data_IF_213681503887
#
_entry.id   IF_213681503887
#
_cell.length_a   1.000
_cell.length_b   1.000
_cell.length_c   1.000
_cell.angle_alpha   90.00
_cell.angle_beta   90.00
_cell.angle_gamma   90.00
#
_symmetry.space_group_name_H-M   'P 1'
#
loop_
_entity.id
_entity.type
_entity.pdbx_description
1 polymer ?
#
# COMPACT_ATOMS: atom_id res chain seq x y z
N UNK A 1 -56.04 -15.98 7.23
CA UNK A 1 -55.83 -16.11 6.29
C UNK A 1 -56.31 -14.92 4.78
N UNK A 2 -54.70 -15.01 4.41
CA UNK A 2 -53.64 -15.34 4.08
C UNK A 2 -53.04 -14.32 2.88
N UNK A 3 -51.97 -13.27 3.42
CA UNK A 3 -50.70 -14.34 3.31
C UNK A 3 -49.52 -13.07 2.68
N UNK A 4 -48.71 -12.96 3.65
CA UNK A 4 -47.45 -12.10 3.31
C UNK A 4 -46.55 -13.03 2.54
N UNK A 5 -45.95 -12.25 1.42
CA UNK A 5 -45.09 -12.73 0.61
C UNK A 5 -43.87 -12.38 0.67
N UNK A 6 -42.54 -12.81 0.73
CA UNK A 6 -41.50 -12.65 1.49
C UNK A 6 -40.90 -11.92 0.14
N UNK A 7 -40.32 -10.15 0.82
CA UNK A 7 -39.59 -9.66 0.48
C UNK A 7 -37.94 -10.65 -0.23
N UNK A 8 -37.93 -10.92 -1.78
CA UNK A 8 -36.28 -11.62 -1.94
C UNK A 8 -35.51 -10.29 -2.03
N UNK A 9 -34.68 -10.71 -0.75
CA UNK A 9 -33.33 -9.54 -1.25
C UNK A 9 -32.52 -9.86 -2.33
N UNK A 10 -32.91 -9.34 -3.39
CA UNK A 10 -31.97 -9.60 -4.49
C UNK A 10 -30.51 -8.93 -4.14
N UNK A 11 -29.53 -9.53 -4.43
CA UNK A 11 -28.17 -9.39 -4.23
C UNK A 11 -27.68 -9.07 -5.28
N UNK A 12 -27.36 -7.60 -5.09
CA UNK A 12 -26.52 -6.71 -6.40
C UNK A 12 -25.48 -8.34 -7.41
N UNK A 13 -25.11 -7.66 -8.49
CA UNK A 13 -24.02 -8.47 -9.67
C UNK A 13 -23.18 -7.45 -8.93
N UNK A 14 -21.97 -8.36 -9.41
CA UNK A 14 -20.16 -7.75 -9.35
C UNK A 14 -19.98 -7.44 -10.89
N UNK A 15 -19.49 -6.15 -11.02
CA UNK A 15 -19.43 -4.99 -11.71
C UNK A 15 -17.59 -5.04 -12.10
N UNK A 16 -17.32 -5.01 -12.94
CA UNK A 16 -15.51 -4.85 -13.12
C UNK A 16 -15.57 -4.51 -14.59
N UNK A 17 -14.90 -3.10 -14.72
CA UNK A 17 -14.04 -2.75 -16.16
C UNK A 17 -12.47 -2.40 -15.66
N UNK A 18 -11.77 -3.71 -16.36
CA UNK A 18 -10.20 -3.47 -16.09
C UNK A 18 -9.41 -3.17 -16.98
N UNK A 19 -8.25 -2.40 -16.90
CA UNK A 19 -6.90 -1.73 -17.56
C UNK A 19 -5.98 -2.51 -16.92
N UNK A 20 -5.16 -3.18 -17.65
CA UNK A 20 -3.33 -3.92 -17.44
C UNK A 20 -2.47 -2.50 -17.62
N UNK A 21 -1.58 -2.58 -16.77
CA UNK A 21 -0.99 -1.87 -16.58
C UNK A 21 1.03 -2.58 -17.10
N UNK A 22 2.27 -2.15 -18.13
CA UNK A 22 3.08 -3.28 -18.31
C UNK A 22 4.14 -1.93 -18.33
N UNK A 23 4.99 -2.10 -18.55
CA UNK A 23 6.25 -1.77 -18.65
C UNK A 23 6.97 -2.36 -19.79
N UNK A 24 7.85 -1.88 -20.66
CA UNK A 24 9.40 -2.35 -21.57
C UNK A 24 10.45 -2.36 -20.97
N UNK A 25 10.98 -3.64 -20.00
CA UNK A 25 12.36 -3.32 -20.00
C UNK A 25 12.64 -4.68 -19.19
N UNK A 26 13.16 -5.71 -19.85
CA UNK A 26 13.92 -6.87 -19.12
C UNK A 26 14.71 -6.57 -18.01
N UNK A 27 14.81 -7.29 -16.78
CA UNK A 27 15.67 -7.32 -15.56
C UNK A 27 16.36 -8.87 -15.81
N UNK A 28 17.55 -9.16 -15.66
CA UNK A 28 18.08 -10.55 -15.13
C UNK A 28 17.72 -10.91 -13.67
N UNK A 29 16.63 -11.89 -13.76
CA UNK A 29 17.07 -12.29 -12.30
C UNK A 29 18.36 -13.02 -11.75
N UNK A 30 19.28 -12.41 -10.79
CA UNK A 30 20.10 -13.14 -10.47
C UNK A 30 19.49 -13.68 -9.04
N UNK A 31 19.11 -15.00 -8.64
CA UNK A 31 18.49 -15.81 -8.10
C UNK A 31 19.96 -15.96 -6.78
N UNK A 32 19.22 -15.47 -5.85
CA UNK A 32 19.48 -15.55 -3.97
C UNK A 32 18.52 -16.46 -3.22
N UNK A 33 19.21 -17.48 -2.72
CA UNK A 33 18.50 -18.42 -2.04
C UNK A 33 18.27 -17.68 -1.07
N UNK A 34 17.11 -17.83 -0.78
CA UNK A 34 16.25 -17.30 0.69
C UNK A 34 16.74 -18.45 2.21
N UNK A 35 17.15 -18.18 3.13
CA UNK A 35 17.60 -18.62 4.01
C UNK A 35 16.54 -18.74 4.87
N UNK A 36 16.09 -19.74 5.94
CA UNK A 36 14.87 -20.12 7.22
C UNK A 36 14.65 -19.44 7.66
N UNK A 37 13.20 -19.84 7.95
CA UNK A 37 11.88 -19.07 9.08
C UNK A 37 12.98 -18.29 9.99
N UNK A 38 13.23 -17.06 10.27
CA UNK A 38 13.44 -16.74 11.92
C UNK A 38 11.58 -16.34 12.62
N UNK A 39 12.04 -16.55 13.32
CA UNK A 39 10.51 -16.45 14.62
C UNK A 39 10.13 -14.70 14.32
N UNK A 40 8.93 -14.46 14.37
CA UNK A 40 8.40 -13.37 14.19
C UNK A 40 8.84 -12.15 15.35
N UNK A 41 9.44 -11.19 14.60
CA UNK A 41 9.12 -10.10 15.98
C UNK A 41 7.96 -9.92 16.67
N UNK A 42 8.22 -9.73 17.93
CA UNK A 42 7.08 -9.99 18.34
C UNK A 42 6.65 -8.26 19.55
N UNK A 43 5.54 -7.65 19.43
CA UNK A 43 4.92 -7.05 20.42
C UNK A 43 4.24 -7.71 21.85
N UNK A 44 4.22 -7.13 22.95
CA UNK A 44 3.37 -7.18 24.07
C UNK A 44 3.31 -5.81 24.87
N UNK A 45 2.02 -5.62 25.21
CA UNK A 45 1.32 -4.86 26.15
C UNK A 45 0.01 -3.90 25.32
N UNK A 46 -0.46 -3.08 26.40
CA UNK A 46 -1.65 -2.23 25.73
C UNK A 46 -1.49 -1.07 25.26
N UNK A 47 -0.17 -0.47 25.02
CA UNK A 47 0.36 0.97 24.67
C UNK A 47 0.51 0.93 23.24
N UNK A 48 0.61 -0.61 22.80
CA UNK A 48 1.31 -0.72 21.45
C UNK A 48 -0.16 -0.51 20.24
N UNK A 49 0.74 0.63 18.98
CA UNK A 49 -0.52 0.96 18.19
C UNK A 49 -0.59 0.05 17.05
N UNK A 50 -0.33 0.53 15.61
CA UNK A 50 0.16 0.44 14.52
C UNK A 50 1.34 -0.12 14.54
N UNK A 51 1.31 -1.67 14.35
CA UNK A 51 3.26 -1.93 14.18
C UNK A 51 3.08 -3.22 12.97
N UNK A 52 4.61 -3.40 12.41
CA UNK A 52 4.43 -4.04 10.87
C UNK A 52 5.93 -4.57 11.32
N UNK A 53 5.97 -5.78 11.95
CA UNK A 53 7.54 -6.32 12.26
C UNK A 53 8.16 -7.57 11.46
N UNK A 54 8.86 -7.14 10.66
CA UNK A 54 9.61 -8.53 9.79
C UNK A 54 11.34 -8.08 9.64
N UNK A 55 11.27 -9.80 9.39
CA UNK A 55 13.06 -9.59 10.04
C UNK A 55 13.90 -8.84 8.90
N UNK A 56 13.92 -7.87 7.83
CA UNK A 56 13.89 -7.01 7.07
C UNK A 56 14.31 -5.06 7.95
N UNK A 57 12.70 -5.31 8.20
CA UNK A 57 11.93 -3.70 8.13
C UNK A 57 11.50 -4.18 9.34
N UNK A 58 11.18 -2.79 9.75
CA UNK A 58 9.47 -2.54 10.17
C UNK A 58 8.83 -1.39 11.13
N UNK A 59 7.94 -0.91 11.18
CA UNK A 59 7.55 0.17 12.07
C UNK A 59 6.68 0.19 12.95
N UNK A 60 6.71 0.79 13.71
CA UNK A 60 6.48 0.44 15.66
C UNK A 60 5.84 2.14 16.02
N UNK A 61 4.36 2.17 16.39
CA UNK A 61 4.19 3.32 17.02
C UNK A 61 3.50 2.82 18.27
N UNK A 62 3.42 4.04 19.07
CA UNK A 62 2.76 3.77 20.33
C UNK A 62 0.71 3.98 19.63
N UNK A 63 -0.17 3.52 21.12
CA UNK A 63 -1.58 3.23 20.28
C UNK A 63 -2.44 5.38 20.43
N UNK A 64 -2.69 5.03 19.04
CA UNK A 64 -3.31 6.40 18.91
C UNK A 64 -2.63 7.43 18.24
N UNK A 65 -1.32 7.10 17.83
CA UNK A 65 -0.19 7.86 17.34
C UNK A 65 -0.89 8.45 15.86
N UNK A 66 -1.08 9.58 15.46
CA UNK A 66 -0.56 10.56 15.71
C UNK A 66 -1.22 11.01 17.06
N UNK A 67 -2.69 10.87 17.01
CA UNK A 67 -3.01 11.30 18.57
C UNK A 67 -3.09 11.00 19.50
N UNK A 68 -3.11 11.47 20.82
CA UNK A 68 -2.41 11.52 22.02
C UNK A 68 -2.92 9.92 22.28
N UNK A 69 -1.39 9.21 22.93
CA UNK A 69 -1.08 7.78 23.17
C UNK A 69 -1.90 7.36 24.60
N UNK A 70 -2.15 6.47 24.86
CA UNK A 70 -3.18 6.41 25.98
C UNK A 70 -2.05 6.94 27.59
N UNK A 71 -2.99 6.68 28.63
CA UNK A 71 -2.22 6.99 29.89
C UNK A 71 -1.94 5.61 30.79
N UNK A 72 -1.03 5.20 31.59
CA UNK A 72 -0.92 3.85 32.31
C UNK A 72 -0.68 2.82 31.12
N UNK A 73 -0.27 3.15 30.31
CA UNK A 73 0.34 1.97 29.02
C UNK A 73 1.85 1.48 28.86
N UNK A 74 1.81 0.21 28.64
CA UNK A 74 3.12 -0.24 28.28
C UNK A 74 3.43 -1.08 26.83
N UNK A 75 4.12 -0.84 26.07
CA UNK A 75 4.51 -1.34 25.11
C UNK A 75 5.99 -2.18 24.88
N UNK A 76 6.23 -3.37 24.81
CA UNK A 76 7.37 -3.82 24.19
C UNK A 76 7.51 -4.60 23.15
N UNK A 77 8.64 -3.81 21.94
CA UNK A 77 8.91 -4.84 20.86
C UNK A 77 10.34 -5.41 21.11
N UNK A 78 9.98 -6.67 19.64
CA UNK A 78 10.91 -7.24 19.95
C UNK A 78 11.42 -7.37 18.70
N UNK A 79 12.81 -6.21 18.19
CA UNK A 79 13.30 -6.74 17.10
C UNK A 79 14.03 -7.56 16.45
N UNK A 80 14.51 -8.09 15.33
CA UNK A 80 15.46 -9.35 15.23
C UNK A 80 15.23 -9.53 13.44
N UNK A 81 16.80 -9.30 13.15
CA UNK A 81 17.19 -9.00 11.95
C UNK A 81 18.24 -10.62 11.75
N UNK A 82 18.31 -11.00 9.91
CA UNK A 82 18.58 -11.85 9.79
C UNK A 82 20.15 -12.31 10.32
N UNK A 83 20.44 -13.42 10.99
CA UNK A 83 22.12 -13.65 11.11
C UNK A 83 23.00 -12.79 10.35
N UNK A 84 24.09 -12.34 11.22
CA UNK A 84 24.84 -11.70 10.15
C UNK A 84 24.84 -9.71 9.51
N UNK A 85 23.72 -9.99 10.43
CA UNK A 85 23.27 -8.27 9.87
C UNK A 85 22.85 -7.32 11.17
N UNK A 86 23.16 -6.11 10.97
CA UNK A 86 22.75 -5.32 12.06
C UNK A 86 21.48 -4.63 12.30
N UNK A 87 20.63 -3.85 12.85
CA UNK A 87 19.66 -3.16 12.93
C UNK A 87 20.44 -1.52 12.62
N UNK A 88 19.44 -1.65 11.91
CA UNK A 88 19.54 0.16 11.70
C UNK A 88 17.52 1.26 12.18
N UNK A 89 17.99 1.33 13.63
CA UNK A 89 16.81 2.00 13.63
C UNK A 89 17.08 3.67 13.14
N UNK A 90 15.70 4.70 12.51
CA UNK A 90 15.30 5.78 12.52
C UNK A 90 14.20 5.98 13.64
N UNK A 91 14.26 7.46 14.14
CA UNK A 91 13.35 8.01 14.84
C UNK A 91 12.95 9.08 14.16
N UNK A 92 11.20 8.57 14.47
CA UNK A 92 10.57 9.93 13.28
C UNK A 92 9.76 10.75 13.83
N UNK A 93 9.28 9.98 15.25
CA UNK A 93 8.40 10.80 16.10
C UNK A 93 8.69 10.59 17.06
N UNK A 94 9.15 11.48 18.41
CA UNK A 94 9.42 11.23 19.73
C UNK A 94 8.64 12.41 20.43
N UNK A 95 7.47 12.42 20.64
CA UNK A 95 6.04 13.49 21.42
C UNK A 95 6.26 12.72 22.49
N UNK A 96 6.69 12.24 23.42
CA UNK A 96 6.03 12.16 25.13
C UNK A 96 6.47 13.04 25.72
N UNK A 97 5.52 13.11 27.05
CA UNK A 97 5.19 14.11 28.25
C UNK A 97 6.72 14.37 28.54
N UNK A 98 7.55 15.56 28.91
CA UNK A 98 8.59 15.89 29.62
C UNK A 98 8.29 15.43 31.20
N UNK A 99 9.26 14.99 31.58
CA UNK A 99 9.35 14.86 32.61
C UNK A 99 10.61 14.60 33.55
N UNK A 100 11.53 14.67 34.72
CA UNK A 100 12.76 14.59 34.95
C UNK A 100 13.26 13.25 34.82
N UNK A 101 14.13 13.13 34.13
CA UNK A 101 14.54 11.71 33.03
C UNK A 101 13.33 10.74 32.30
N UNK A 102 12.27 11.75 32.19
CA UNK A 102 11.54 10.93 31.43
C UNK A 102 10.77 9.75 32.57
N UNK A 103 10.39 9.76 33.56
CA UNK A 103 9.61 9.42 34.69
C UNK A 103 8.78 9.28 34.57
N UNK A 104 7.70 9.75 33.51
CA UNK A 104 6.56 9.94 33.03
C UNK A 104 5.95 9.08 31.98
N UNK A 105 6.74 9.30 30.89
CA UNK A 105 6.51 8.56 29.35
C UNK A 105 7.94 8.74 29.24
N UNK A 106 8.49 7.24 28.68
CA UNK A 106 9.75 7.07 27.88
C UNK A 106 9.72 6.11 27.06
N UNK A 107 10.70 6.12 26.21
CA UNK A 107 11.08 5.17 25.57
C UNK A 107 12.62 4.68 25.62
N UNK A 108 13.06 3.65 26.09
CA UNK A 108 14.16 3.02 26.51
C UNK A 108 14.30 2.22 25.32
N UNK A 109 15.67 1.93 24.69
CA UNK A 109 16.06 0.77 23.44
C UNK A 109 17.14 -0.06 24.42
N UNK A 110 17.09 -1.11 24.07
CA UNK A 110 18.07 -2.65 24.68
C UNK A 110 18.61 -3.39 24.38
N UNK A 111 19.93 -3.07 23.63
CA UNK A 111 20.46 -4.39 23.36
C UNK A 111 20.79 -5.40 23.83
N UNK A 112 19.74 -6.57 23.94
CA UNK A 112 20.00 -7.62 24.87
C UNK A 112 21.96 -8.73 24.78
N UNK A 113 22.30 -8.24 23.35
CA UNK A 113 23.48 -8.85 23.38
C UNK A 113 24.70 -8.24 23.42
N UNK A 114 24.92 -7.14 23.65
CA UNK A 114 25.67 -6.08 24.15
C UNK A 114 25.37 -5.78 25.72
N UNK A 115 23.95 -5.38 26.32
CA UNK A 115 23.73 -4.96 27.13
C UNK A 115 23.70 -3.41 27.40
N UNK A 116 23.73 -2.89 25.92
CA UNK A 116 23.83 -1.59 26.20
C UNK A 116 22.52 -0.94 25.79
N UNK A 117 22.02 0.22 26.70
CA UNK A 117 20.81 1.05 26.76
C UNK A 117 20.67 2.37 26.16
N UNK A 118 19.85 2.54 25.19
CA UNK A 118 19.71 3.86 24.43
C UNK A 118 18.17 4.32 24.73
N UNK A 119 18.51 5.89 25.30
CA UNK A 119 17.12 6.47 25.99
C UNK A 119 17.40 6.34 27.70
N UNK A 120 16.66 6.48 28.25
CA UNK A 120 15.22 7.12 28.14
C UNK A 120 15.05 8.25 27.21
N UNK A 121 13.88 8.28 26.23
CA UNK A 121 13.72 9.30 25.33
C UNK A 121 12.27 9.92 26.04
N UNK A 122 12.23 11.05 25.65
CA UNK A 122 10.87 12.17 25.79
C UNK A 122 11.23 13.37 25.05
N UNK A 123 10.03 14.47 25.13
CA UNK A 123 10.23 15.96 24.78
C UNK A 123 11.36 16.39 25.47
N UNK A 124 12.00 16.47 26.41
CA UNK A 124 13.08 17.19 27.07
C UNK A 124 14.43 16.75 26.86
N UNK A 125 14.39 15.30 26.40
CA UNK A 125 15.30 14.27 26.44
C UNK A 125 15.10 13.45 25.27
N UNK A 126 15.23 13.91 23.83
CA UNK A 126 15.33 13.32 22.39
C UNK A 126 16.42 12.89 22.35
N UNK A 127 16.74 11.79 21.20
CA UNK A 127 17.81 11.22 20.50
C UNK A 127 18.72 12.26 19.72
N UNK A 128 19.65 12.62 20.02
CA UNK A 128 21.07 13.50 19.29
C UNK A 128 21.02 13.27 17.56
N UNK A 129 20.44 12.20 17.25
CA UNK A 129 20.24 12.12 15.47
C UNK A 129 19.57 11.06 15.31
N UNK A 130 18.84 11.65 14.26
CA UNK A 130 17.78 11.19 14.23
C UNK A 130 17.97 8.79 13.41
N UNK A 131 18.92 8.66 13.73
CA UNK A 131 19.36 7.62 13.16
C UNK A 131 20.21 6.64 14.14
N UNK A 132 20.19 5.68 14.70
CA UNK A 132 20.96 4.59 15.28
C UNK A 132 21.20 3.85 14.27
N UNK A 133 22.23 3.52 14.65
CA UNK A 133 23.34 2.42 14.04
C UNK A 133 23.54 1.65 15.16
N UNK A 134 23.33 -0.32 15.17
CA UNK A 134 23.74 -0.98 15.73
C UNK A 134 24.53 -2.12 15.37
N UNK A 135 24.98 -2.73 16.37
CA UNK A 135 26.06 -3.34 15.79
C UNK A 135 25.64 -5.04 16.03
N UNK A 136 24.42 -5.23 16.38
CA UNK A 136 23.65 -5.98 17.32
C UNK A 136 22.01 -6.53 15.79
N UNK A 137 22.01 -7.57 16.17
CA UNK A 137 20.66 -8.66 15.32
C UNK A 137 19.48 -8.11 16.06
N UNK A 138 19.44 -8.01 17.20
CA UNK A 138 18.49 -7.83 17.98
C UNK A 138 18.14 -6.76 18.95
N UNK A 139 16.89 -5.96 19.17
CA UNK A 139 17.03 -4.83 20.16
C UNK A 139 15.46 -5.47 20.72
N UNK A 140 15.45 -4.85 22.03
CA UNK A 140 14.61 -4.53 22.41
C UNK A 140 13.99 -3.39 23.05
N UNK A 141 12.69 -2.79 22.36
CA UNK A 141 12.26 -1.47 22.53
C UNK A 141 10.84 -1.48 23.50
N UNK A 142 11.39 -0.32 24.65
CA UNK A 142 10.16 -0.24 25.90
C UNK A 142 9.53 0.96 25.44
N UNK A 143 8.44 1.17 25.87
CA UNK A 143 7.68 2.65 25.42
C UNK A 143 6.72 2.16 26.99
N UNK A 144 6.77 3.30 27.50
CA UNK A 144 6.15 2.84 28.92
C UNK A 144 5.16 4.67 29.41
N UNK A 145 3.82 4.50 29.57
CA UNK A 145 3.24 5.69 29.90
C UNK A 145 2.47 5.49 31.65
N UNK A 146 2.87 6.67 31.64
CA UNK A 146 2.23 6.59 33.16
C UNK A 146 1.12 7.74 33.09
N UNK A 147 1.36 9.13 34.09
CA UNK A 147 0.48 10.15 33.71
C UNK A 147 0.64 10.97 32.97
N UNK A 148 0.05 11.91 31.79
CA UNK A 148 0.30 12.53 30.95
C UNK A 148 -0.38 13.68 30.43
N UNK A 149 -0.31 15.26 30.24
CA UNK A 149 -0.90 16.07 30.03
C UNK A 149 -1.63 16.08 28.32
N UNK A 150 -0.62 16.08 27.44
CA UNK A 150 -0.62 15.33 26.08
C UNK A 150 0.46 15.56 25.39
N UNK A 151 0.43 14.30 24.19
CA UNK A 151 1.64 14.42 22.93
C UNK A 151 1.26 13.41 22.20
N UNK A 152 1.61 13.53 20.76
CA UNK A 152 1.48 12.38 20.00
C UNK A 152 1.99 11.17 19.83
N UNK A 153 2.80 10.87 20.78
CA UNK A 153 2.94 9.30 20.68
C UNK A 153 4.46 9.12 20.19
N UNK A 154 4.88 7.82 19.75
CA UNK A 154 5.96 7.79 18.85
C UNK A 154 5.86 7.10 17.78
N UNK A 155 6.60 7.73 16.79
CA UNK A 155 6.78 6.85 15.77
C UNK A 155 8.38 6.19 15.31
N UNK A 156 8.78 5.21 15.57
CA UNK A 156 9.99 4.65 14.88
C UNK A 156 10.27 3.53 14.15
N UNK A 157 11.17 3.42 12.98
CA UNK A 157 10.94 2.78 11.98
C UNK A 157 12.48 1.34 12.05
N UNK A 158 12.47 0.56 11.43
CA UNK A 158 13.92 -0.11 11.66
C UNK A 158 14.01 -0.56 10.09
N UNK A 159 15.20 -1.10 9.91
CA UNK A 159 15.90 -2.13 9.19
C UNK A 159 16.79 -2.80 9.42
N UNK A 160 17.36 -3.69 8.61
CA UNK A 160 18.63 -4.63 8.60
C UNK A 160 19.56 -3.81 7.67
N UNK A 161 21.16 -4.09 7.91
CA UNK A 161 22.01 -3.37 7.93
C UNK A 161 22.30 -4.08 6.38
N UNK A 162 22.22 -5.14 5.57
CA UNK A 162 22.10 -5.45 4.21
C UNK A 162 21.30 -4.56 3.23
N UNK A 163 20.44 -3.56 3.74
CA UNK A 163 19.52 -2.56 3.04
C UNK A 163 20.31 -1.05 3.45
N UNK A 164 21.81 -1.24 3.44
CA UNK A 164 22.33 0.83 3.71
C UNK A 164 21.81 1.34 2.34
N UNK A 165 20.37 1.96 2.52
CA UNK A 165 20.21 3.06 1.97
C UNK A 165 20.51 4.18 2.48
N UNK A 166 21.60 4.70 1.82
CA UNK A 166 22.04 6.40 2.40
C UNK A 166 20.74 7.30 2.54
N UNK A 167 20.46 7.63 4.08
CA UNK A 167 18.92 8.23 4.16
C UNK A 167 17.72 7.11 4.76
N UNK A 168 17.53 6.51 5.64
CA UNK A 168 16.03 6.83 5.73
C UNK A 168 15.05 7.55 5.90
N UNK A 169 14.56 8.15 4.49
CA UNK A 169 13.70 8.91 4.19
C UNK A 169 12.09 8.66 5.23
N UNK A 170 12.11 7.91 5.71
CA UNK A 170 10.83 7.00 6.12
C UNK A 170 10.15 8.02 6.68
N UNK A 171 10.43 9.21 7.52
CA UNK A 171 10.02 10.00 8.44
C UNK A 171 9.70 11.44 8.36
N UNK A 172 10.44 12.00 7.26
CA UNK A 172 10.46 13.48 6.75
C UNK A 172 11.53 13.33 5.65
N UNK A 173 11.57 14.89 4.83
CA UNK A 173 12.14 15.68 3.70
C UNK A 173 13.41 15.00 3.42
N UNK A 174 13.46 13.65 2.42
CA UNK A 174 15.14 13.87 1.70
C UNK A 174 16.17 14.85 1.66
N UNK A 175 15.68 16.14 1.62
CA UNK A 175 16.41 17.16 1.00
C UNK A 175 17.12 17.99 1.84
N UNK A 176 18.23 17.81 2.47
CA UNK A 176 19.06 18.77 2.76
C UNK A 176 20.29 19.08 1.41
N UNK A 177 19.90 19.94 0.33
CA UNK A 177 21.06 20.53 0.09
C UNK A 177 21.97 19.76 -1.09
N UNK A 178 21.92 19.54 -2.14
CA UNK A 178 22.16 18.89 -3.08
C UNK A 178 22.33 19.46 -4.45
N UNK A 179 23.22 20.10 -5.31
CA UNK A 179 22.51 20.76 -6.66
C UNK A 179 22.06 20.66 -7.81
N UNK A 180 22.70 18.68 -7.93
CA UNK A 180 22.46 18.55 -9.21
C UNK A 180 20.93 18.08 -9.72
N UNK A 181 20.44 18.97 -10.66
CA UNK A 181 18.82 18.19 -11.16
C UNK A 181 18.23 16.88 -11.77
N UNK A 182 19.72 16.41 -12.13
CA UNK A 182 19.42 15.13 -12.51
C UNK A 182 19.88 14.15 -11.63
N UNK A 183 20.22 13.95 -10.50
CA UNK A 183 20.76 13.13 -9.33
C UNK A 183 19.57 11.80 -8.88
N UNK A 184 19.59 11.03 -9.66
CA UNK A 184 18.38 10.07 -9.08
C UNK A 184 19.09 9.46 -7.68
N UNK A 185 18.43 9.25 -6.63
CA UNK A 185 18.77 9.10 -5.10
C UNK A 185 17.67 7.80 -4.47
N UNK A 186 18.41 6.97 -4.13
CA UNK A 186 17.55 5.79 -3.73
C UNK A 186 17.34 5.39 -2.05
N UNK A 187 16.60 5.39 -0.99
CA UNK A 187 15.75 5.45 0.08
C UNK A 187 15.30 4.35 -0.07
N UNK A 188 15.58 3.59 1.42
CA UNK A 188 14.89 2.77 2.13
C UNK A 188 13.83 2.80 2.87
N UNK A 189 12.45 2.28 2.36
CA UNK A 189 11.33 2.48 3.27
C UNK A 189 10.95 1.12 3.97
N UNK A 190 10.98 1.56 5.24
CA UNK A 190 10.36 0.26 6.02
C UNK A 190 8.64 -0.01 5.64
N UNK A 191 8.03 -1.78 6.26
CA UNK A 191 7.33 -2.04 5.83
C UNK A 191 5.93 -1.43 6.83
N UNK A 192 4.79 -0.86 6.92
CA UNK A 192 3.37 -0.11 7.40
C UNK A 192 3.78 1.23 7.22
N UNK A 193 4.03 1.74 5.80
CA UNK A 193 3.88 2.88 5.27
C UNK A 193 2.33 3.53 5.28
N UNK A 194 1.65 2.90 4.73
CA UNK A 194 0.42 2.91 4.19
C UNK A 194 -0.54 4.02 5.46
N UNK A 195 0.11 3.99 6.64
CA UNK A 195 -0.77 4.12 7.74
C UNK A 195 -0.06 5.38 9.02
N UNK A 196 1.12 5.94 7.94
CA UNK A 196 2.26 6.79 8.48
C UNK A 196 1.16 8.13 8.37
N UNK A 197 1.25 8.53 8.95
CA UNK A 197 0.61 10.42 8.83
C UNK A 197 0.76 11.11 7.92
N UNK A 198 0.66 12.07 7.43
CA UNK A 198 1.01 13.00 6.07
C UNK A 198 0.20 12.23 5.31
N UNK A 199 -0.43 13.69 4.28
CA UNK A 199 -0.56 13.94 2.57
C UNK A 199 -0.07 13.26 1.63
N UNK A 200 -0.01 12.24 0.57
CA UNK A 200 0.37 12.37 -0.49
C UNK A 200 -0.37 13.30 -1.40
N UNK A 201 0.23 14.04 -2.49
CA UNK A 201 -0.81 14.52 -3.53
C UNK A 201 0.18 14.26 -4.90
N UNK A 202 -1.07 14.11 -5.43
CA UNK A 202 -0.75 13.21 -7.33
C UNK A 202 -0.90 11.82 -7.37
N UNK A 203 -0.37 11.36 -8.18
CA UNK A 203 -0.41 10.10 -8.81
C UNK A 203 0.56 9.48 -10.02
N UNK A 204 0.41 8.50 -10.25
CA UNK A 204 1.46 7.23 -10.62
C UNK A 204 2.26 8.06 -12.13
N UNK A 205 1.06 8.51 -12.68
CA UNK A 205 1.26 9.39 -14.09
C UNK A 205 1.74 10.68 -13.80
N UNK A 206 1.20 11.78 -13.32
CA UNK A 206 1.65 12.94 -13.32
C UNK A 206 3.25 12.69 -12.34
N UNK A 207 3.40 12.06 -11.59
CA UNK A 207 4.48 11.79 -10.25
C UNK A 207 3.76 12.44 -9.16
N UNK A 208 4.20 12.83 -7.79
CA UNK A 208 4.21 13.48 -6.52
C UNK A 208 4.71 14.86 -6.73
N UNK A 209 4.05 15.28 -5.48
CA UNK A 209 4.26 16.75 -5.13
C UNK A 209 5.62 16.27 -3.71
N UNK A 210 6.65 17.66 -3.72
CA UNK A 210 7.79 17.23 -3.00
C UNK A 210 7.47 17.49 -1.51
N UNK A 211 6.08 18.06 -1.13
CA UNK A 211 5.32 17.98 -0.09
C UNK A 211 4.50 16.54 0.75
N UNK A 212 4.76 15.47 -0.36
CA UNK A 212 3.93 13.84 -0.14
C UNK A 212 5.28 13.40 0.55
N UNK A 213 4.06 12.44 1.74
CA UNK A 213 5.28 11.47 2.60
C UNK A 213 5.74 10.15 1.39
N UNK A 214 7.39 10.14 1.02
CA UNK A 214 7.93 9.89 0.38
C UNK A 214 7.29 8.39 0.53
N UNK A 215 7.46 7.27 1.42
CA UNK A 215 7.27 6.35 1.75
C UNK A 215 5.72 5.32 1.31
N UNK A 216 4.78 6.78 1.72
CA UNK A 216 3.57 6.21 1.62
C UNK A 216 3.80 6.38 -0.17
N UNK A 217 3.91 7.55 -0.50
CA UNK A 217 3.70 7.85 -2.31
C UNK A 217 4.17 6.61 -2.74
N UNK A 218 5.22 6.33 -2.41
CA UNK A 218 5.93 4.68 -2.77
C UNK A 218 5.06 3.63 -3.02
N UNK A 219 4.25 3.40 -1.75
CA UNK A 219 3.65 2.61 -1.92
C UNK A 219 1.84 2.92 -2.75
N UNK A 220 1.60 3.93 -2.45
CA UNK A 220 0.50 4.59 -3.63
C UNK A 220 0.76 4.27 -5.30
N UNK A 221 2.26 4.33 -5.44
CA UNK A 221 2.76 4.02 -6.96
C UNK A 221 2.57 2.76 -7.63
N UNK A 222 2.66 1.49 -5.92
CA UNK A 222 3.00 0.45 -6.20
C UNK A 222 4.70 0.07 -6.77
N UNK A 223 5.39 1.08 -5.90
CA UNK A 223 6.98 0.84 -6.21
C UNK A 223 7.55 -0.28 -5.39
N UNK A 224 6.30 -0.31 -3.68
CA UNK A 224 6.74 -1.01 -2.72
C UNK A 224 5.35 -1.49 -2.16
N UNK A 225 5.64 -2.78 -1.73
CA UNK A 225 4.32 -3.07 -0.74
C UNK A 225 4.01 -3.08 0.51
N UNK A 226 3.26 -2.62 0.73
CA UNK A 226 2.88 -1.82 2.66
C UNK A 226 3.50 -2.57 3.77
N UNK A 227 3.20 -4.00 3.47
CA UNK A 227 3.64 -5.23 3.98
C UNK A 227 5.02 -5.71 4.64
N UNK A 228 6.08 -4.99 3.37
CA UNK A 228 7.41 -5.48 3.50
C UNK A 228 8.35 -4.58 3.37
N UNK A 229 7.66 -3.11 2.82
CA UNK A 229 8.64 -1.66 2.42
C UNK A 229 9.55 -2.24 1.24
N UNK A 230 10.60 -2.02 1.07
CA UNK A 230 11.64 -1.88 0.16
C UNK A 230 12.54 -0.48 -0.23
N UNK A 231 13.45 -0.74 -0.99
CA UNK A 231 14.32 0.09 -1.66
C UNK A 231 13.24 1.21 -2.64
N UNK A 232 12.88 2.59 -3.08
CA UNK A 232 12.96 3.63 -4.01
C UNK A 232 13.92 4.46 -4.41
N UNK A 233 13.92 4.11 -5.70
CA UNK A 233 14.72 5.30 -6.41
C UNK A 233 13.54 6.32 -6.65
N UNK A 234 14.30 7.90 -6.34
CA UNK A 234 13.51 8.93 -7.12
C UNK A 234 14.41 9.32 -7.57
N UNK A 235 13.42 10.13 -9.27
CA UNK A 235 14.02 11.25 -10.04
C UNK A 235 13.66 12.79 -9.79
N UNK A 236 14.26 13.31 -9.76
CA UNK A 236 13.47 14.86 -9.72
C UNK A 236 13.24 15.27 -11.00
N UNK A 237 11.86 15.67 -10.93
CA UNK A 237 11.30 16.46 -12.12
C UNK A 237 11.21 17.73 -11.50
N UNK A 238 11.04 18.38 -12.91
CA UNK A 238 10.40 19.91 -12.20
C UNK A 238 8.59 19.73 -12.09
N UNK A 239 7.89 20.54 -10.85
CA UNK A 239 6.67 20.66 -10.24
C UNK A 239 5.84 20.54 -11.72
N UNK A 240 4.77 19.94 -11.94
CA UNK A 240 3.86 21.06 -12.33
C UNK A 240 2.50 21.42 -11.63
N UNK A 241 1.38 22.10 -12.04
CA UNK A 241 0.38 23.28 -11.80
C UNK A 241 -0.75 22.65 -11.41
N UNK A 242 -0.98 21.39 -11.66
CA UNK A 242 -1.91 20.07 -11.00
C UNK A 242 -1.58 19.31 -10.77
N UNK A 243 -1.54 18.96 -10.10
CA UNK A 243 -1.56 17.24 -9.37
C UNK A 243 -3.07 16.44 -9.38
N UNK A 244 -3.77 15.70 -9.98
CA UNK A 244 -4.94 14.57 -9.85
C UNK A 244 -4.70 13.72 -8.65
N UNK A 245 -6.19 14.15 -7.73
CA UNK A 245 -6.10 13.00 -6.71
C UNK A 245 -6.33 11.53 -7.92
N UNK A 246 -5.55 10.43 -7.13
CA UNK A 246 -6.43 8.87 -7.47
C UNK A 246 -6.39 8.14 -6.19
N UNK A 247 -6.97 6.91 -6.15
CA UNK A 247 -7.28 6.04 -5.38
C UNK A 247 -6.15 4.62 -5.82
N UNK A 248 -5.40 4.60 -5.33
CA UNK A 248 -4.38 3.38 -5.74
C UNK A 248 -3.69 2.81 -4.63
N UNK A 249 -3.54 1.43 -4.62
CA UNK A 249 -2.88 0.22 -3.26
C UNK A 249 -3.30 0.76 -2.10
N UNK A 250 -4.72 0.87 -2.20
CA UNK A 250 -5.78 1.13 -0.84
C UNK A 250 -5.55 2.57 0.09
N UNK A 251 -4.54 3.72 -1.04
CA UNK A 251 -4.58 4.73 -0.49
C UNK A 251 -5.07 5.95 -1.65
N UNK A 252 -5.71 6.78 -1.05
CA UNK A 252 -6.25 7.78 -1.70
C UNK A 252 -5.51 9.35 -1.70
N UNK A 253 -4.72 9.75 -2.30
CA UNK A 253 -3.96 11.20 -3.00
C UNK A 253 -5.14 12.19 -3.34
N UNK A 254 -4.56 13.38 -2.46
CA UNK A 254 -5.16 14.76 -2.60
C UNK A 254 -4.83 15.45 -3.75
N UNK A 255 -6.14 15.75 -4.26
CA UNK A 255 -5.33 17.00 -5.82
C UNK A 255 -4.73 18.01 -5.10
N UNK A 256 -3.80 18.66 -6.21
CA UNK A 256 -3.57 20.05 -5.55
C UNK A 256 -3.38 20.96 -6.85
N UNK A 257 -3.79 22.27 -7.06
CA UNK A 257 -4.06 23.21 -7.77
C UNK A 257 -3.64 24.41 -7.54
N UNK A 258 -2.39 24.90 -8.48
CA UNK A 258 -1.85 26.24 -8.15
C UNK A 258 -2.47 27.00 -9.18
N UNK A 259 -2.12 28.56 -9.49
CA UNK A 259 -2.70 29.21 -10.45
C UNK A 259 -2.56 28.80 -11.91
N UNK A 260 -3.94 28.88 -12.40
CA UNK A 260 -4.29 28.70 -14.21
C UNK A 260 -3.80 27.37 -14.24
N UNK A 261 -5.37 26.83 -14.54
CA UNK A 261 -5.52 25.04 -15.30
C UNK A 261 -6.46 25.07 -16.75
N UNK A 262 -5.85 24.96 -18.13
CA UNK A 262 -6.83 24.25 -18.51
C UNK A 262 -7.33 22.95 -18.09
N UNK A 263 -8.16 22.26 -18.62
CA UNK A 263 -9.25 21.04 -18.36
C UNK A 263 -8.29 19.97 -18.52
N UNK A 264 -8.01 18.26 -17.56
CA UNK A 264 -7.33 17.99 -17.83
C UNK A 264 -7.33 17.26 -18.85
N UNK A 265 -6.72 16.25 -20.29
CA UNK A 265 -6.62 15.38 -20.82
C UNK A 265 -6.33 13.70 -20.58
N UNK A 266 -7.42 13.36 -20.97
CA UNK A 266 -7.82 12.04 -20.19
C UNK A 266 -6.75 11.10 -20.33
N UNK A 267 -6.45 9.97 -19.39
CA UNK A 267 -5.60 9.20 -19.17
C UNK A 267 -5.56 7.73 -19.81
N UNK A 268 -5.14 6.93 -20.77
CA UNK A 268 -4.71 5.82 -20.67
C UNK A 268 -3.06 5.91 -21.89
N UNK A 269 -2.31 6.20 -21.95
CA UNK A 269 -1.23 5.98 -22.75
C UNK A 269 -0.44 4.49 -22.74
N UNK A 270 -0.34 3.83 -21.62
CA UNK A 270 0.53 2.52 -21.58
C UNK A 270 -0.51 1.57 -21.27
N UNK A 271 -1.92 1.66 -21.14
CA UNK A 271 -2.48 0.53 -20.66
C UNK A 271 -2.56 -0.96 -21.50
N UNK A 272 -2.38 -2.14 -21.64
CA UNK A 272 -2.33 -2.95 -22.45
C UNK A 272 -3.69 -3.46 -22.95
N UNK A 273 -3.79 -3.42 -24.14
CA UNK A 273 -5.01 -4.31 -25.38
C UNK A 273 -4.86 -5.49 -24.91
N UNK A 274 -6.08 -5.85 -24.10
CA UNK A 274 -6.86 -7.21 -23.72
C UNK A 274 -7.34 -7.78 -25.15
N UNK A 275 -6.84 -9.22 -25.34
CA UNK A 275 -7.13 -10.08 -26.78
C UNK A 275 -8.45 -10.17 -26.50
N UNK A 276 -9.05 -10.54 -25.52
CA UNK A 276 -10.29 -11.40 -25.69
C UNK A 276 -10.70 -11.02 -23.94
N UNK A 277 -12.10 -11.35 -24.02
CA UNK A 277 -12.78 -11.23 -22.50
C UNK A 277 -13.65 -12.25 -22.45
N UNK A 278 -13.62 -13.10 -21.35
CA UNK A 278 -14.69 -13.77 -21.05
C UNK A 278 -15.15 -14.29 -19.57
N UNK A 279 -16.33 -14.57 -19.49
CA UNK A 279 -16.45 -14.39 -17.92
C UNK A 279 -17.49 -15.93 -17.32
N UNK A 280 -17.91 -15.59 -16.60
CA UNK A 280 -18.71 -16.43 -15.70
C UNK A 280 -20.38 -16.55 -15.98
N UNK A 281 -20.80 -15.21 -16.30
CA UNK A 281 -22.03 -14.97 -16.69
C UNK A 281 -22.32 -13.56 -17.16
N UNK A 282 -23.51 -13.13 -17.68
CA UNK A 282 -23.45 -12.11 -17.67
C UNK A 282 -24.71 -11.77 -17.57
N UNK A 283 -25.20 -10.23 -16.91
CA UNK A 283 -26.79 -9.76 -16.97
C UNK A 283 -27.32 -9.46 -18.08
N UNK A 284 -28.49 -10.15 -18.49
CA UNK A 284 -29.29 -9.73 -19.32
C UNK A 284 -30.60 -8.78 -18.87
N UNK A 285 -30.66 -7.56 -19.35
CA UNK A 285 -31.67 -5.99 -18.79
C UNK A 285 -32.65 -5.98 -19.89
N UNK A 286 -33.55 -6.19 -19.73
CA UNK A 286 -34.71 -5.81 -21.00
C UNK A 286 -34.95 -4.40 -20.49
N UNK A 287 -35.00 -3.44 -21.32
CA UNK A 287 -35.44 -1.94 -21.11
C UNK A 287 -36.92 -2.05 -21.07
N UNK A 288 -37.52 -0.97 -20.85
CA UNK A 288 -39.13 -0.76 -20.61
C UNK A 288 -39.86 -0.83 -22.22
N UNK A 289 -38.86 -0.96 -23.50
CA UNK A 289 -38.99 -0.96 -25.09
C UNK A 289 -39.34 -2.25 -24.90
N UNK A 290 -38.61 -3.04 -24.08
CA UNK A 290 -38.31 -4.57 -24.82
C UNK A 290 -37.48 -5.15 -25.70
N UNK A 291 -36.30 -4.05 -25.37
CA UNK A 291 -35.13 -4.25 -26.23
C UNK A 291 -33.87 -4.84 -24.71
N UNK A 292 -33.11 -5.63 -25.48
CA UNK A 292 -32.95 -6.35 -24.97
C UNK A 292 -30.90 -5.54 -24.59
N UNK A 293 -30.29 -5.23 -23.68
CA UNK A 293 -28.72 -4.57 -23.29
C UNK A 293 -28.19 -5.85 -22.13
N UNK A 294 -27.27 -6.43 -23.18
CA UNK A 294 -26.20 -7.43 -22.16
C UNK A 294 -25.05 -6.77 -22.21
N UNK A 295 -24.87 -6.81 -20.84
CA UNK A 295 -24.01 -6.59 -19.65
C UNK A 295 -22.62 -7.56 -20.53
N UNK A 296 -22.32 -7.82 -21.33
CA UNK A 296 -21.36 -8.76 -21.88
C UNK A 296 -19.87 -7.92 -21.18
N UNK A 297 -19.08 -9.48 -21.63
CA UNK A 297 -17.63 -9.54 -21.13
C UNK A 297 -16.52 -8.62 -21.70
N UNK A 298 -17.08 -8.32 -22.97
CA UNK A 298 -16.15 -7.56 -23.81
C UNK A 298 -16.28 -6.18 -23.66
N UNK A 299 -17.69 -5.36 -23.23
CA UNK A 299 -17.33 -4.20 -22.51
C UNK A 299 -17.05 -3.90 -21.53
N UNK A 300 -15.96 -4.82 -20.86
CA UNK A 300 -15.41 -4.60 -19.59
C UNK A 300 -14.16 -3.85 -19.90
N UNK A 301 -13.35 -3.44 -21.19
CA UNK A 301 -12.34 -3.10 -21.39
C UNK A 301 -12.66 -1.38 -20.94
N UNK A 302 -11.63 -0.74 -20.23
CA UNK A 302 -11.99 0.65 -19.92
C UNK A 302 -11.83 1.62 -21.02
N UNK A 303 -12.75 2.35 -21.15
CA UNK A 303 -13.36 3.34 -21.75
C UNK A 303 -13.88 2.92 -22.87
N UNK A 304 -14.73 1.89 -22.69
CA UNK A 304 -15.85 1.35 -23.77
C UNK A 304 -17.13 2.40 -23.31
N UNK A 305 -17.94 2.53 -24.79
CA UNK A 305 -19.18 3.63 -24.06
C UNK A 305 -19.99 2.49 -24.14
N UNK A 306 -21.00 2.76 -23.53
CA UNK A 306 -22.49 1.76 -22.90
C UNK A 306 -22.11 1.22 -21.56
N UNK A 307 -22.65 -0.06 -21.25
CA UNK A 307 -23.07 -0.86 -19.77
C UNK A 307 -21.83 -1.75 -19.54
N UNK A 308 -20.74 -1.62 -19.02
CA UNK A 308 -19.24 -2.51 -18.28
C UNK A 308 -20.31 -3.78 -18.55
N UNK A 309 -19.18 -4.81 -17.76
CA UNK A 309 -19.47 -6.17 -17.70
C UNK A 309 -20.49 -6.34 -16.09
N UNK A 310 -21.19 -7.02 -16.21
CA UNK A 310 -21.99 -7.46 -15.00
C UNK A 310 -22.32 -8.82 -14.77
N UNK A 311 -22.10 -9.59 -13.90
CA UNK A 311 -22.70 -11.18 -13.84
C UNK A 311 -24.00 -11.42 -13.33
N UNK A 312 -24.33 -12.83 -13.57
CA UNK A 312 -25.45 -12.73 -12.87
C UNK A 312 -26.25 -12.59 -11.61
N UNK A 313 -27.25 -11.69 -11.00
CA UNK A 313 -27.43 -11.63 -9.55
C UNK A 313 -27.64 -13.22 -8.83
N UNK A 314 -26.98 -12.68 -7.84
CA UNK A 314 -26.40 -14.54 -6.35
C UNK A 314 -25.10 -15.57 -7.07
N UNK A 315 -24.64 -14.73 -8.04
CA UNK A 315 -23.63 -15.22 -8.04
C UNK A 315 -22.05 -14.70 -7.52
N UNK A 316 -22.02 -15.39 -6.06
CA UNK A 316 -20.95 -15.38 -5.12
C UNK A 316 -19.56 -15.55 -5.46
N UNK A 317 -19.60 -16.17 -7.00
CA UNK A 317 -17.94 -16.86 -7.48
C UNK A 317 -18.08 -16.53 -8.89
N UNK A 318 -18.47 -15.32 -9.14
CA UNK A 318 -18.81 -14.21 -10.80
C UNK A 318 -17.12 -14.19 -10.86
N UNK A 319 -16.46 -14.82 -12.18
CA UNK A 319 -15.24 -14.07 -12.64
C UNK A 319 -15.33 -13.24 -14.21
N UNK A 320 -14.38 -12.46 -14.12
CA UNK A 320 -13.93 -11.99 -15.20
C UNK A 320 -12.82 -12.47 -15.69
N UNK A 321 -12.31 -13.01 -17.20
CA UNK A 321 -11.47 -14.04 -17.05
C UNK A 321 -11.10 -12.47 -18.52
N UNK A 322 -8.77 -12.49 -18.68
CA UNK A 322 -8.99 -11.10 -19.70
C UNK A 322 -7.80 -12.10 -20.21
N UNK A 323 -7.99 -12.16 -21.66
CA UNK A 323 -6.49 -13.28 -22.67
C UNK A 323 -5.66 -11.85 -23.12
N UNK A 324 -4.59 -11.74 -22.36
CA UNK A 324 -3.27 -11.27 -23.52
C UNK A 324 -2.81 -11.59 -24.35
N UNK A 325 -3.51 -12.39 -25.04
CA UNK A 325 -3.20 -13.16 -26.18
C UNK A 325 -1.82 -13.50 -26.30
N UNK A 326 -0.99 -13.30 -25.49
CA UNK A 326 0.76 -13.63 -25.81
C UNK A 326 1.25 -13.49 -23.89
N UNK A 327 1.89 -14.48 -23.28
CA UNK A 327 2.31 -14.48 -22.37
C UNK A 327 3.34 -12.91 -21.93
N UNK A 328 2.19 -12.45 -21.21
CA UNK A 328 2.92 -11.00 -20.45
C UNK A 328 3.28 -10.26 -19.14
N UNK A 329 4.18 -9.37 -19.05
CA UNK A 329 4.79 -8.88 -17.52
C UNK A 329 3.49 -8.19 -16.97
N UNK A 330 2.38 -8.50 -16.06
CA UNK A 330 1.58 -7.59 -15.81
C UNK A 330 2.05 -7.27 -14.23
N UNK A 331 1.95 -5.88 -14.43
CA UNK A 331 2.24 -5.22 -12.91
C UNK A 331 1.38 -4.45 -12.04
N UNK A 332 0.39 -4.59 -12.54
CA UNK A 332 -1.11 -3.66 -11.97
C UNK A 332 -2.54 -3.98 -13.20
N UNK A 333 -3.65 -3.94 -11.97
CA UNK A 333 -4.42 -3.24 -12.65
C UNK A 333 -5.43 -2.37 -12.58
N UNK A 334 -6.06 -1.62 -13.50
CA UNK A 334 -6.94 -0.61 -12.84
C UNK A 334 -8.13 -0.91 -12.96
N UNK A 335 -9.23 -0.52 -12.21
CA UNK A 335 -10.54 -0.97 -12.17
C UNK A 335 -11.80 0.22 -12.33
N UNK A 336 -13.06 0.52 -12.57
CA UNK A 336 -13.71 1.12 -12.81
C UNK A 336 -15.39 0.77 -12.77
N UNK A 337 -16.26 0.84 -11.92
CA UNK A 337 -17.49 0.79 -11.72
C UNK A 337 -18.49 1.77 -13.15
N UNK A 338 -19.67 1.17 -13.95
CA UNK A 338 -20.42 1.36 -14.44
C UNK A 338 -20.90 2.68 -14.28
N UNK A 339 -20.51 3.80 -14.85
CA UNK A 339 -21.44 5.12 -14.82
C UNK A 339 -22.88 5.80 -15.56
N UNK A 340 -22.95 5.30 -16.26
CA UNK A 340 -24.36 4.97 -17.16
C UNK A 340 -25.70 5.21 -16.48
N UNK A 341 -26.48 4.03 -16.27
CA UNK A 341 -27.74 4.14 -15.43
C UNK A 341 -27.74 3.73 -14.29
N UNK A 342 -26.87 3.18 -13.36
CA UNK A 342 -26.81 2.25 -12.06
C UNK A 342 -25.59 2.93 -12.13
N UNK A 343 -25.48 3.06 -10.44
CA UNK A 343 -24.28 3.04 -9.42
C UNK A 343 -23.45 2.02 -9.39
N UNK A 344 -23.12 1.40 -9.77
CA UNK A 344 -22.58 -0.31 -9.69
C UNK A 344 -20.95 -0.12 -9.86
N UNK A 345 -20.52 -0.94 -9.14
CA UNK A 345 -18.69 -0.89 -9.09
C UNK A 345 -18.43 -2.05 -7.87
N UNK A 346 -17.20 -2.96 -8.39
CA UNK A 346 -17.03 -3.87 -6.96
C UNK A 346 -15.85 -3.03 -5.94
N UNK A 347 -16.63 -3.19 -4.83
CA UNK A 347 -15.49 -3.08 -3.49
C UNK A 347 -14.23 -3.83 -3.24
N UNK A 348 -14.33 -5.10 -3.56
CA UNK A 348 -13.03 -6.05 -3.39
C UNK A 348 -12.65 -7.07 -4.38
N UNK A 349 -11.42 -7.49 -4.41
CA UNK A 349 -12.29 -8.59 -5.59
C UNK A 349 -10.53 -9.33 -5.20
N UNK A 350 -10.17 -10.48 -5.72
CA UNK A 350 -8.93 -11.75 -6.03
C UNK A 350 -8.62 -11.07 -7.25
N UNK A 351 -7.43 -11.98 -7.95
CA UNK A 351 -6.88 -12.16 -8.85
C UNK A 351 -6.16 -13.47 -8.67
N UNK A 352 -6.65 -14.04 -10.24
CA UNK A 352 -5.96 -15.72 -10.57
C UNK A 352 -4.87 -15.23 -11.59
N UNK A 353 -4.27 -15.97 -11.99
CA UNK A 353 -3.29 -16.17 -13.18
C UNK A 353 -3.22 -17.58 -13.64
N UNK A 354 -3.04 -17.55 -15.07
CA UNK A 354 -2.97 -18.59 -15.84
C UNK A 354 -1.81 -19.08 -17.22
N UNK A 355 -1.66 -19.78 -17.08
CA UNK A 355 -0.29 -19.80 -18.62
C UNK A 355 -1.52 -20.35 -19.58
N UNK A 356 -2.30 -21.37 -19.61
CA UNK A 356 -2.63 -22.23 -20.53
C UNK A 356 -4.47 -22.56 -20.21
N UNK A 357 -4.46 -21.38 -19.90
CA UNK A 357 -6.38 -20.98 -19.41
C UNK A 357 -7.12 -22.16 -18.90
N UNK A 358 -6.42 -23.26 -17.82
CA UNK A 358 -7.12 -24.55 -17.41
C UNK A 358 -6.45 -24.63 -16.28
N UNK A 359 -5.29 -24.10 -15.91
CA UNK A 359 -4.97 -23.98 -14.17
C UNK A 359 -4.78 -22.90 -13.92
N UNK A 360 -5.10 -22.60 -12.68
CA UNK A 360 -5.78 -21.16 -11.74
C UNK A 360 -4.52 -21.02 -11.07
N UNK A 361 -4.03 -20.23 -10.53
CA UNK A 361 -2.77 -19.61 -9.51
C UNK A 361 -3.35 -18.62 -8.95
N UNK A 362 -4.39 -18.92 -7.52
CA UNK A 362 -4.55 -17.20 -7.00
C UNK A 362 -3.51 -16.41 -6.80
N UNK A 363 -2.91 -14.99 -6.93
CA UNK A 363 -2.19 -13.92 -6.51
C UNK A 363 -2.08 -14.36 -5.01
N UNK A 364 -0.52 -14.29 -4.63
CA UNK A 364 -0.27 -14.17 -3.27
C UNK A 364 0.85 -12.85 -2.96
N UNK A 365 0.33 -12.24 -2.23
CA UNK A 365 1.42 -11.06 -2.34
C UNK A 365 2.39 -11.50 -1.56
N UNK A 366 3.66 -10.72 -1.13
CA UNK A 366 5.32 -10.85 -0.85
C UNK A 366 5.60 -11.52 0.59
N UNK A 367 4.45 -11.23 1.27
CA UNK A 367 4.49 -12.05 2.46
C UNK A 367 3.21 -12.94 3.04
N UNK A 368 2.42 -13.12 2.37
CA UNK A 368 1.23 -14.53 2.49
C UNK A 368 1.18 -16.03 2.16
N UNK A 369 1.01 -16.38 3.05
CA UNK A 369 0.64 -18.08 2.13
C UNK A 369 -0.92 -17.84 1.78
N UNK A 370 -1.70 -16.81 2.10
CA UNK A 370 -3.17 -16.53 1.65
C UNK A 370 -3.41 -15.85 0.23
N UNK A 371 -4.34 -15.66 -0.03
CA UNK A 371 -4.91 -15.38 -1.50
C UNK A 371 -5.25 -13.66 -1.21
N UNK A 372 -4.07 -12.58 -2.03
CA UNK A 372 -4.67 -11.26 -1.55
C UNK A 372 -5.90 -10.82 -1.93
N UNK A 373 -6.57 -10.10 -1.25
CA UNK A 373 -7.74 -9.30 -1.57
C UNK A 373 -7.48 -8.04 -2.04
N UNK A 374 -7.53 -7.52 -3.17
CA UNK A 374 -7.24 -6.13 -3.45
C UNK A 374 -9.20 -5.02 -3.32
N UNK A 375 -8.59 -3.78 -2.72
CA UNK A 375 -9.79 -3.02 -2.48
C UNK A 375 -9.38 -1.95 -3.60
N UNK A 376 -10.95 -2.33 -4.07
CA UNK A 376 -12.25 -2.50 -5.38
C UNK A 376 -12.35 -0.88 -5.38
N UNK A 377 -13.56 -0.17 -6.08
CA UNK A 377 -13.70 1.01 -6.10
C UNK A 377 -14.45 1.48 -5.02
N UNK A 378 -14.92 3.01 -4.67
CA UNK A 378 -15.51 3.34 -3.68
C UNK A 378 -17.17 4.13 -4.72
N UNK A 379 -16.70 4.07 -5.50
CA UNK A 379 -17.86 5.16 -6.33
C UNK A 379 -17.79 4.36 -8.28
N UNK A 380 -18.59 4.38 -8.94
CA UNK A 380 -19.12 3.90 -10.45
C UNK A 380 -18.01 4.84 -11.14
N UNK A 381 -17.36 6.34 -10.49
CA UNK A 381 -16.81 7.04 -11.84
C UNK A 381 -15.51 7.18 -11.73
N UNK A 382 -15.04 7.04 -10.43
CA UNK A 382 -13.20 6.93 -10.16
C UNK A 382 -12.88 5.71 -10.28
N UNK A 383 -11.65 5.86 -10.90
CA UNK A 383 -10.57 4.72 -11.45
C UNK A 383 -9.80 4.12 -9.99
N UNK A 384 -9.33 3.35 -9.97
CA UNK A 384 -8.91 2.46 -8.66
C UNK A 384 -7.54 1.78 -9.20
N UNK A 385 -6.41 2.13 -8.81
CA UNK A 385 -5.44 1.27 -8.97
C UNK A 385 -4.66 0.35 -8.34
N UNK A 386 -4.03 -0.93 -8.58
CA UNK A 386 -3.42 -1.98 -7.84
C UNK A 386 -2.61 -2.60 -8.82
N UNK A 387 -1.17 -2.71 -7.67
CA UNK A 387 0.07 -2.93 -8.24
C UNK A 387 0.05 -4.57 -8.22
N UNK A 388 0.83 -5.33 -8.90
CA UNK A 388 1.25 -6.79 -8.25
C UNK A 388 2.88 -6.48 -8.05
N UNK A 389 3.13 -6.81 -6.98
CA UNK A 389 4.16 -6.86 -6.17
C UNK A 389 4.56 -8.36 -5.08
N UNK A 390 4.66 -9.16 -5.71
CA UNK A 390 5.54 -9.22 -7.09
C UNK A 390 5.16 -9.45 -8.79
N UNK A 391 5.44 -8.61 -9.93
CA UNK A 391 4.38 -8.83 -10.98
C UNK A 391 4.06 -10.09 -11.66
N UNK A 392 3.21 -10.52 -11.99
CA UNK A 392 2.68 -11.80 -13.04
C UNK A 392 3.08 -11.89 -14.36
N UNK A 393 4.17 -12.74 -14.60
CA UNK A 393 4.14 -13.68 -15.77
C UNK A 393 3.30 -14.74 -15.84
N UNK A 394 2.66 -13.62 -16.96
CA UNK A 394 1.02 -14.95 -17.30
C UNK A 394 0.05 -14.75 -18.51
N UNK A 395 -0.49 -15.11 -19.23
CA UNK A 395 -1.41 -14.87 -20.51
C UNK A 395 -3.27 -14.55 -20.09
N UNK A 396 -3.84 -14.82 -19.30
CA UNK A 396 -4.54 -15.29 -18.51
C UNK A 396 -4.68 -14.59 -17.05
N UNK A 397 -5.64 -13.71 -17.03
CA UNK A 397 -5.96 -13.00 -15.90
C UNK A 397 -7.69 -13.26 -15.07
N UNK A 398 -7.72 -13.38 -14.22
CA UNK A 398 -9.29 -13.63 -13.49
C UNK A 398 -9.43 -13.01 -12.59
#
# INVERSE_FOLDING_TARGET
NRGTEPRRTKTAPSYFGACLLVTPGGFRSLGGRVPARLSPALSTGDGCGHTVLTAQSGTLSSRNYPGTYPNHTACRWWLRAPPGTSLVLAFGDIDLEPSERCARSSLLLTDPEAGTTYGPYCRNASPAAALLVTNSSAMSVLFNSTSHRSGRGLLLSYASSQHPGRGNAALGRAWGGSPDPAASFSVYCPAGCKDIEGDIWGNVNQGYRDTSVLCKAAVHAGVIADEVGGQVTLSRNKGITLYESAFANGLHSKRWAGPQLPPPLAACGDALEVAAFNASSWWQEVDALGQERGWAAERAALGTPGPSWAAEPGTETAWLELDLGTRRNVTGIITKGSSEKYDYYVTSYRVSSSRDGRNWRPYRGSGGQEDKVFEGNVDSHGEVSNAFIPPIVTRYLR
#
